data_IF_406001277765
#
_entry.id   IF_406001277765
#
_cell.length_a   1.000
_cell.length_b   1.000
_cell.length_c   1.000
_cell.angle_alpha   90.00
_cell.angle_beta   90.00
_cell.angle_gamma   90.00
#
_symmetry.space_group_name_H-M   'P 1'
#
loop_
_entity.id
_entity.type
_entity.pdbx_description
1 polymer ?
#
# COMPACT_ATOMS: atom_id res chain seq x y z
N UNK A 1 5.47 7.69 -14.50
CA UNK A 1 4.42 7.58 -13.25
C UNK A 1 3.61 6.88 -13.44
N UNK A 2 3.65 5.67 -12.53
CA UNK A 2 2.49 4.42 -12.37
C UNK A 2 1.16 4.66 -13.12
N UNK A 3 0.78 3.62 -14.21
CA UNK A 3 -0.28 3.52 -15.09
C UNK A 3 -1.47 3.49 -14.01
N UNK A 4 -2.87 3.69 -14.64
CA UNK A 4 -3.86 3.61 -13.58
C UNK A 4 -4.34 1.81 -13.45
N UNK A 5 -3.87 1.49 -14.82
CA UNK A 5 -4.06 -0.10 -14.79
C UNK A 5 -3.35 -0.60 -13.59
N UNK A 6 -1.84 -0.63 -13.14
CA UNK A 6 -0.72 -0.66 -12.85
C UNK A 6 -1.24 -0.63 -11.11
N UNK A 7 -1.72 1.04 -11.01
CA UNK A 7 -2.11 0.79 -9.07
C UNK A 7 -3.61 0.43 -9.12
N UNK A 8 -4.31 -0.31 -9.95
CA UNK A 8 -5.47 -1.35 -9.95
C UNK A 8 -4.95 -2.56 -9.43
N UNK A 9 -4.27 -3.33 -10.58
CA UNK A 9 -3.48 -4.64 -9.82
C UNK A 9 -2.35 -4.54 -8.49
N UNK A 10 -2.18 -3.56 -8.25
CA UNK A 10 -1.48 -3.21 -6.72
C UNK A 10 -2.56 -3.79 -6.00
N UNK A 11 -3.81 -2.95 -6.11
CA UNK A 11 -4.96 -3.10 -5.08
C UNK A 11 -5.52 -4.01 -4.66
N UNK A 12 -5.67 -4.72 -6.44
CA UNK A 12 -6.11 -5.83 -5.84
C UNK A 12 -5.60 -6.99 -5.54
N UNK A 13 -3.77 -7.31 -5.40
CA UNK A 13 -2.73 -8.29 -4.59
C UNK A 13 -3.17 -7.47 -2.91
N UNK A 14 -3.29 -6.33 -3.08
CA UNK A 14 -3.23 -5.82 -1.77
C UNK A 14 -4.96 -6.38 -1.02
N UNK A 15 -6.01 -6.93 -1.80
CA UNK A 15 -7.10 -6.88 -1.49
C UNK A 15 -7.85 -5.98 -1.16
N UNK A 16 -7.77 -4.96 -1.73
CA UNK A 16 -9.09 -4.08 -2.28
C UNK A 16 -9.75 -4.39 -3.25
N UNK A 17 -11.12 -3.90 -3.15
CA UNK A 17 -11.85 -3.75 -3.83
C UNK A 17 -11.83 -3.15 -5.16
N UNK A 18 -11.28 -3.57 -6.38
CA UNK A 18 -10.92 -2.45 -7.06
C UNK A 18 -12.52 -2.73 -8.32
N UNK A 19 -13.13 -1.29 -8.46
CA UNK A 19 -13.94 -1.07 -9.17
C UNK A 19 -13.44 -1.23 -10.72
N UNK A 20 -14.26 -1.51 -11.27
CA UNK A 20 -14.46 -1.94 -12.74
C UNK A 20 -14.34 -0.95 -13.66
N UNK A 21 -13.45 -1.01 -14.64
CA UNK A 21 -12.77 -0.03 -15.72
C UNK A 21 -13.97 0.46 -16.61
N UNK A 22 -13.66 1.61 -17.00
CA UNK A 22 -14.66 2.04 -18.19
C UNK A 22 -15.13 1.37 -19.25
N UNK A 23 -16.38 0.95 -19.82
CA UNK A 23 -16.47 0.15 -21.12
C UNK A 23 -16.90 -1.46 -20.36
N UNK A 24 -16.71 -1.52 -19.51
CA UNK A 24 -17.41 -2.79 -18.59
C UNK A 24 -18.94 -2.27 -18.43
N UNK A 25 -19.91 -3.76 -18.71
CA UNK A 25 -21.31 -3.15 -18.20
C UNK A 25 -21.19 -3.12 -16.81
N UNK A 26 -20.44 -3.61 -16.20
CA UNK A 26 -20.63 -2.84 -14.72
C UNK A 26 -19.99 -1.39 -14.06
N UNK A 27 -19.28 -1.40 -14.58
CA UNK A 27 -18.61 -0.03 -14.40
C UNK A 27 -19.28 0.93 -14.13
N UNK A 28 -19.36 1.84 -12.42
CA UNK A 28 -20.07 2.75 -12.07
C UNK A 28 -19.04 3.92 -12.53
N UNK A 29 -18.05 4.07 -13.21
CA UNK A 29 -17.60 5.05 -14.27
C UNK A 29 -18.14 5.08 -15.69
N UNK A 30 -18.15 6.81 -15.87
CA UNK A 30 -18.76 7.18 -17.56
C UNK A 30 -17.65 7.43 -17.95
N UNK A 31 -16.34 7.37 -17.29
CA UNK A 31 -14.89 8.04 -18.17
C UNK A 31 -14.29 7.23 -17.51
N UNK A 32 -12.90 7.25 -18.68
CA UNK A 32 -11.53 6.61 -17.92
C UNK A 32 -11.10 7.90 -16.69
N UNK A 33 -11.23 9.11 -16.61
CA UNK A 33 -10.68 9.83 -15.80
C UNK A 33 -11.41 9.62 -14.75
N UNK A 34 -13.07 9.72 -14.54
CA UNK A 34 -13.72 9.10 -13.58
C UNK A 34 -12.82 7.86 -12.49
N UNK A 35 -12.59 7.18 -13.56
CA UNK A 35 -12.11 5.55 -13.04
C UNK A 35 -10.69 5.79 -12.05
N UNK A 36 -10.07 6.99 -13.08
CA UNK A 36 -8.77 6.99 -13.06
C UNK A 36 -8.72 7.70 -11.48
N UNK A 37 -9.49 8.47 -11.21
CA UNK A 37 -9.47 9.38 -10.10
C UNK A 37 -9.94 8.58 -8.69
N UNK A 38 -10.60 7.81 -9.23
CA UNK A 38 -11.31 6.32 -7.87
C UNK A 38 -9.90 5.62 -7.39
N UNK A 39 -9.69 5.09 -8.37
CA UNK A 39 -8.24 4.62 -8.49
C UNK A 39 -7.28 5.09 -7.45
N UNK A 40 -6.62 6.22 -7.80
CA UNK A 40 -5.94 7.44 -7.27
C UNK A 40 -6.43 7.74 -5.71
N UNK A 41 -7.93 7.56 -5.73
CA UNK A 41 -7.56 8.08 -4.12
C UNK A 41 -7.98 6.53 -3.43
N UNK A 42 -8.04 5.90 -3.96
CA UNK A 42 -7.75 4.08 -3.08
C UNK A 42 -6.21 4.07 -2.94
N UNK A 43 -5.58 3.94 -3.69
CA UNK A 43 -4.05 4.16 -4.19
C UNK A 43 -3.31 5.30 -2.72
N UNK A 44 -3.84 6.33 -2.97
CA UNK A 44 -3.27 7.32 -1.50
C UNK A 44 -3.56 6.91 -0.39
N UNK A 45 -4.82 5.97 0.34
CA UNK A 45 -4.47 5.52 1.49
C UNK A 45 -3.84 4.13 1.40
N UNK A 46 -3.67 2.92 0.51
CA UNK A 46 -3.27 1.74 0.81
C UNK A 46 -1.47 2.33 0.86
N UNK A 47 -0.95 3.38 0.07
CA UNK A 47 0.72 4.03 0.13
C UNK A 47 0.85 4.64 1.26
N UNK A 48 -0.53 5.29 1.79
CA UNK A 48 -0.43 5.68 3.94
C UNK A 48 -0.37 4.33 4.48
N UNK A 49 -1.41 3.33 4.27
CA UNK A 49 -0.90 2.64 5.21
C UNK A 49 0.09 1.54 5.25
N UNK A 50 1.02 1.68 4.24
CA UNK A 50 2.04 0.71 3.68
C UNK A 50 3.24 1.26 4.01
N UNK A 51 3.32 3.11 4.25
CA UNK A 51 4.00 3.13 4.73
C UNK A 51 4.00 3.33 6.14
N UNK A 52 2.93 3.51 6.74
CA UNK A 52 2.70 3.40 8.22
C UNK A 52 3.23 2.28 8.72
N UNK A 53 3.10 1.44 8.27
CA UNK A 53 3.66 -0.14 8.56
C UNK A 53 5.11 -0.34 7.75
N UNK A 54 5.29 -0.22 6.64
CA UNK A 54 7.36 0.08 7.10
C UNK A 54 7.75 1.16 7.84
N UNK A 55 6.95 2.22 8.49
CA UNK A 55 7.51 3.17 9.52
C UNK A 55 7.84 1.98 10.94
N UNK A 56 6.47 1.45 11.10
CA UNK A 56 6.50 0.84 12.32
C UNK A 56 7.39 -0.99 12.15
N UNK A 57 7.59 -1.14 11.22
CA UNK A 57 8.58 -2.32 11.15
C UNK A 57 10.16 -2.20 11.29
N UNK A 58 10.37 -0.71 10.67
CA UNK A 58 11.60 -0.34 11.43
C UNK A 58 11.86 0.08 12.33
N UNK A 59 10.59 0.60 13.48
CA UNK A 59 10.88 1.00 14.69
C UNK A 59 11.30 -0.23 15.37
N UNK A 60 10.35 -1.31 15.11
CA UNK A 60 10.89 -2.59 15.77
C UNK A 60 11.95 -3.15 15.52
N UNK A 61 12.63 -2.97 14.22
CA UNK A 61 14.00 -3.64 14.14
C UNK A 61 15.01 -2.93 14.19
N UNK A 62 15.17 -1.44 14.72
CA UNK A 62 15.60 -0.44 15.45
C UNK A 62 15.92 -1.21 17.44
N UNK A 63 14.19 -1.84 17.83
CA UNK A 63 14.05 -2.00 19.33
C UNK A 63 15.01 -3.25 19.15
N UNK A 64 14.85 -4.11 18.48
CA UNK A 64 15.11 -5.62 18.28
C UNK A 64 17.38 -5.77 18.13
N UNK A 65 17.47 -4.15 17.50
CA UNK A 65 19.06 -4.02 17.28
C UNK A 65 19.41 -3.87 19.12
N UNK A 66 18.71 -2.91 19.40
CA UNK A 66 19.53 -2.32 20.90
C UNK A 66 19.28 -3.51 22.04
N UNK A 67 18.21 -4.30 21.98
CA UNK A 67 17.74 -5.14 22.93
C UNK A 67 19.04 -6.49 22.50
N UNK A 68 19.47 -6.67 20.87
CA UNK A 68 20.66 -7.84 20.92
C UNK A 68 22.08 -6.95 21.23
N UNK A 69 22.04 -5.86 21.26
CA UNK A 69 23.13 -5.28 21.58
C UNK A 69 23.37 -5.35 23.64
N UNK A 70 22.38 -4.78 23.65
CA UNK A 70 22.68 -4.76 25.44
C UNK A 70 22.50 -6.51 25.86
N UNK A 71 22.17 -7.48 25.51
CA UNK A 71 22.21 -8.77 25.37
C UNK A 71 23.90 -9.04 25.03
N UNK A 72 24.19 -9.23 24.21
CA UNK A 72 25.54 -9.58 23.89
C UNK A 72 26.76 -8.70 24.84
N UNK A 73 26.83 -7.19 25.41
CA UNK A 73 27.24 -6.80 26.63
C UNK A 73 27.35 -7.20 28.08
N UNK A 74 25.94 -7.69 27.75
CA UNK A 74 25.86 -8.25 29.21
C UNK A 74 26.43 -10.26 29.38
N UNK A 75 26.82 -10.76 28.25
CA UNK A 75 27.40 -12.09 28.33
C UNK A 75 29.19 -11.76 28.60
N UNK A 76 29.37 -10.46 28.41
CA UNK A 76 30.72 -10.36 27.92
C UNK A 76 31.27 -9.39 29.36
#
# INVERSE_FOLDING_TARGET
MLSTEHKANILRKAGYTVPAGPGNPNSPYQTAQCWAKAIDTLYVTYAASRAAKSLRDAEEARMLALLQLRSAKAWA
#
